data_IF_973627500764
#
_entry.id   IF_973627500764
#
_cell.length_a   1.000
_cell.length_b   1.000
_cell.length_c   1.000
_cell.angle_alpha   90.00
_cell.angle_beta   90.00
_cell.angle_gamma   90.00
#
_symmetry.space_group_name_H-M   'P 1'
#
loop_
_entity.id
_entity.type
_entity.pdbx_description
1 polymer ?
#
# COMPACT_ATOMS: atom_id res chain seq x y z
N UNK A 1 29.31 5.62 10.05
CA UNK A 1 29.74 4.59 10.99
C UNK A 1 28.40 3.87 12.00
N UNK A 2 26.86 4.35 11.49
CA UNK A 2 25.85 4.03 12.18
C UNK A 2 24.85 3.48 11.54
N UNK A 3 25.83 2.71 9.87
CA UNK A 3 24.41 1.84 9.10
C UNK A 3 24.98 0.65 9.37
N UNK A 4 26.18 0.19 10.26
CA UNK A 4 26.51 -1.89 10.45
C UNK A 4 25.88 -1.94 11.54
N UNK A 5 25.33 -0.92 13.12
CA UNK A 5 24.59 -2.04 14.19
C UNK A 5 23.30 -2.01 13.68
N UNK A 6 22.50 -1.29 12.92
CA UNK A 6 20.82 -1.96 12.29
C UNK A 6 20.81 -3.08 11.84
N UNK A 7 22.12 -2.98 11.12
CA UNK A 7 22.07 -4.86 10.23
C UNK A 7 21.87 -5.76 11.43
N UNK A 8 22.55 -5.68 11.65
CA UNK A 8 22.67 -6.79 13.37
C UNK A 8 21.56 -7.05 14.01
N UNK A 9 20.47 -5.54 14.15
CA UNK A 9 19.56 -5.95 15.32
C UNK A 9 18.36 -6.42 14.31
N UNK A 10 17.99 -6.05 13.61
CA UNK A 10 16.59 -7.00 13.33
C UNK A 10 16.76 -8.05 12.73
N UNK A 11 17.85 -8.84 12.21
CA UNK A 11 18.69 -10.47 11.97
C UNK A 11 18.74 -10.83 13.24
N UNK A 12 18.88 -10.09 14.08
CA UNK A 12 19.14 -10.54 16.21
C UNK A 12 17.65 -10.95 16.19
N UNK A 13 16.20 -10.17 16.08
CA UNK A 13 14.67 -10.03 16.20
C UNK A 13 14.72 -11.47 15.68
N UNK A 14 14.82 -11.54 14.54
CA UNK A 14 14.11 -12.81 13.69
C UNK A 14 15.04 -13.87 14.27
N UNK A 15 16.32 -14.26 14.66
CA UNK A 15 16.83 -15.22 15.42
C UNK A 15 16.72 -15.57 16.82
N UNK A 16 15.90 -14.31 17.54
CA UNK A 16 15.26 -14.42 18.75
C UNK A 16 13.59 -15.14 18.82
N UNK A 17 13.26 -14.70 17.74
CA UNK A 17 12.18 -14.78 17.55
C UNK A 17 11.96 -16.68 16.99
N UNK A 18 13.06 -16.92 15.97
CA UNK A 18 13.38 -18.05 15.54
C UNK A 18 13.64 -19.42 16.89
N UNK A 19 14.18 -18.89 17.80
CA UNK A 19 14.48 -19.76 18.68
C UNK A 19 13.15 -20.10 19.58
N UNK A 20 12.54 -18.80 20.14
CA UNK A 20 11.48 -19.00 20.67
C UNK A 20 9.77 -19.59 20.36
N UNK A 21 10.30 -19.65 18.78
CA UNK A 21 9.44 -20.86 17.82
C UNK A 21 9.74 -22.32 17.90
N UNK A 22 10.52 -22.40 18.50
CA UNK A 22 11.33 -24.26 18.23
C UNK A 22 12.01 -24.25 17.46
N UNK A 23 12.82 -22.97 17.16
CA UNK A 23 13.71 -23.14 15.53
C UNK A 23 12.95 -22.85 14.15
N UNK A 24 11.54 -22.63 14.01
CA UNK A 24 11.02 -22.59 12.64
C UNK A 24 10.14 -21.37 13.33
N UNK A 25 9.99 -20.16 12.22
CA UNK A 25 9.52 -19.22 12.87
C UNK A 25 8.37 -18.57 11.05
N UNK A 26 7.30 -18.91 11.55
CA UNK A 26 6.50 -18.94 10.35
C UNK A 26 6.48 -17.26 8.95
N UNK A 27 6.20 -17.68 8.07
CA UNK A 27 6.57 -16.59 7.16
C UNK A 27 6.14 -15.30 7.27
N UNK A 28 4.87 -15.33 7.50
CA UNK A 28 4.24 -13.78 8.31
C UNK A 28 4.82 -12.71 9.46
N UNK A 29 5.23 -14.11 10.39
CA UNK A 29 6.04 -13.52 11.60
C UNK A 29 7.30 -13.16 11.21
N UNK A 30 7.89 -13.58 10.21
CA UNK A 30 9.26 -12.88 9.61
C UNK A 30 9.03 -11.93 8.98
N UNK A 31 8.20 -11.72 8.34
CA UNK A 31 7.49 -10.27 7.57
C UNK A 31 7.15 -9.41 8.01
N UNK A 32 6.11 -9.51 9.95
CA UNK A 32 6.03 -8.77 10.82
C UNK A 32 7.06 -8.41 11.48
N UNK A 33 8.05 -8.98 11.55
CA UNK A 33 9.88 -8.38 12.45
C UNK A 33 10.46 -8.09 10.84
N UNK A 34 10.25 -8.04 9.99
CA UNK A 34 11.13 -7.35 9.13
C UNK A 34 10.91 -5.77 8.78
N UNK A 35 9.52 -5.63 8.48
CA UNK A 35 8.96 -4.65 8.19
C UNK A 35 8.64 -3.89 9.36
N UNK A 36 7.34 -4.13 10.42
CA UNK A 36 7.44 -2.90 11.16
C UNK A 36 8.10 -3.47 13.07
N UNK A 37 8.91 -4.78 13.12
CA UNK A 37 9.54 -4.92 14.24
C UNK A 37 10.15 -3.29 14.65
N UNK A 38 10.73 -3.39 15.90
CA UNK A 38 11.39 -2.36 16.17
C UNK A 38 13.03 -1.59 15.54
N UNK A 39 13.40 -2.87 15.25
CA UNK A 39 14.90 -2.49 14.48
C UNK A 39 13.94 -2.97 12.38
N UNK A 40 12.64 -3.01 12.02
CA UNK A 40 12.04 -3.19 10.78
C UNK A 40 12.18 -1.90 10.02
N UNK A 41 12.39 -2.37 8.62
CA UNK A 41 12.23 -1.09 7.62
C UNK A 41 11.67 0.24 8.12
N UNK A 42 9.90 0.06 8.15
CA UNK A 42 9.60 1.19 8.25
C UNK A 42 9.43 1.60 9.29
N UNK A 43 10.36 0.81 10.58
CA UNK A 43 10.48 1.55 11.69
C UNK A 43 12.01 2.33 11.78
N UNK A 44 12.58 1.99 11.39
CA UNK A 44 14.02 2.77 11.51
C UNK A 44 14.60 3.84 10.27
N UNK A 45 14.07 3.24 8.75
CA UNK A 45 14.76 4.32 7.56
C UNK A 45 13.47 4.13 6.41
N UNK A 46 12.61 2.80 6.77
CA UNK A 46 11.84 3.31 5.18
C UNK A 46 10.80 4.38 4.85
N UNK A 47 11.43 4.80 3.74
CA UNK A 47 10.16 5.98 3.41
C UNK A 47 9.38 6.15 2.09
N UNK A 48 8.48 6.19 2.16
CA UNK A 48 7.25 6.24 0.46
C UNK A 48 8.29 7.71 -0.23
N UNK A 49 8.47 7.99 -1.28
CA UNK A 49 8.37 9.19 -1.73
C UNK A 49 9.74 9.34 -2.93
N UNK A 50 9.94 10.84 -3.20
CA UNK A 50 11.13 11.03 -4.60
C UNK A 50 12.38 11.03 -3.73
N UNK A 51 12.59 11.36 -2.19
CA UNK A 51 13.88 11.10 -1.99
C UNK A 51 13.57 9.64 -0.93
N UNK A 52 12.83 9.10 -1.10
CA UNK A 52 12.38 7.24 -0.27
C UNK A 52 13.13 6.22 -1.14
N UNK A 53 12.46 4.76 -0.54
CA UNK A 53 12.76 3.66 -1.63
C UNK A 53 11.84 3.42 -2.27
N UNK A 54 10.93 4.08 -3.03
CA UNK A 54 10.19 3.87 -3.96
C UNK A 54 9.26 5.05 -4.53
N UNK A 55 8.64 5.16 -5.44
CA UNK A 55 7.79 6.18 -5.85
C UNK A 55 6.03 6.00 -5.89
N UNK A 56 4.90 6.27 -4.70
CA UNK A 56 3.92 5.83 -5.28
C UNK A 56 2.82 6.90 -5.79
N UNK A 57 1.40 6.51 -6.34
CA UNK A 57 0.92 7.64 -6.98
C UNK A 57 0.49 8.60 -5.99
N UNK A 58 0.52 9.26 -5.00
CA UNK A 58 0.68 10.24 -4.38
C UNK A 58 2.07 10.77 -4.30
N UNK A 59 3.22 10.58 -5.14
CA UNK A 59 4.12 11.15 -4.68
C UNK A 59 5.08 11.47 -6.32
N UNK A 60 3.73 11.01 -7.19
CA UNK A 60 4.31 11.66 -8.62
C UNK A 60 3.80 12.82 -8.78
N UNK A 61 2.91 13.56 -7.85
CA UNK A 61 2.38 14.99 -7.75
C UNK A 61 1.36 15.28 -7.13
N UNK A 62 0.60 16.70 -7.41
CA UNK A 62 -0.23 16.45 -6.63
C UNK A 62 -1.80 16.64 -7.06
N UNK A 63 -1.38 16.28 -8.73
CA UNK A 63 -2.47 15.76 -9.29
C UNK A 63 -3.63 14.74 -8.93
N UNK A 64 -2.83 13.29 -8.53
CA UNK A 64 -3.39 12.41 -7.54
C UNK A 64 -4.49 12.75 -6.84
N UNK A 65 -4.03 13.46 -5.23
CA UNK A 65 -4.31 14.15 -4.30
C UNK A 65 -5.69 15.21 -5.10
N UNK A 66 -5.38 15.48 -5.96
CA UNK A 66 -6.75 16.28 -6.66
C UNK A 66 -7.64 15.95 -7.17
N UNK A 67 -7.33 14.89 -7.83
CA UNK A 67 -8.92 13.49 -8.28
C UNK A 67 -9.07 13.14 -7.02
N UNK A 68 -8.74 12.48 -5.80
CA UNK A 68 -9.02 11.89 -4.62
C UNK A 68 -10.02 13.04 -4.20
N UNK A 69 -9.76 14.52 -4.14
CA UNK A 69 -10.28 15.82 -3.62
C UNK A 69 -11.86 15.81 -4.51
N UNK A 70 -11.95 15.58 -5.79
CA UNK A 70 -13.30 15.82 -6.60
C UNK A 70 -13.67 14.29 -6.55
N UNK A 71 -13.47 12.82 -6.32
CA UNK A 71 -14.03 12.13 -5.48
C UNK A 71 -15.09 12.26 -4.10
N UNK A 72 -13.84 12.96 -3.15
CA UNK A 72 -14.80 12.44 -1.93
C UNK A 72 -15.42 13.51 -2.04
N UNK A 73 -15.67 14.62 -2.89
CA UNK A 73 -16.84 15.80 -3.02
C UNK A 73 -17.90 14.72 -3.72
N UNK A 74 -17.49 13.56 -4.72
CA UNK A 74 -18.55 13.28 -5.49
C UNK A 74 -19.49 12.36 -4.22
N UNK A 75 -18.71 11.59 -3.70
CA UNK A 75 -18.91 10.50 -2.37
C UNK A 75 -19.91 11.49 -1.31
N UNK A 76 -19.22 12.41 -0.73
CA UNK A 76 -20.04 13.36 0.28
C UNK A 76 -21.36 13.56 -0.32
N UNK A 77 -21.62 14.60 -1.32
CA UNK A 77 -22.92 14.50 -2.07
C UNK A 77 -23.68 13.05 -2.16
N UNK A 78 -23.09 12.39 -2.53
CA UNK A 78 -24.09 10.60 -2.94
C UNK A 78 -23.88 10.33 -1.58
N UNK A 79 -23.92 10.53 0.13
CA UNK A 79 -24.20 10.23 1.29
C UNK A 79 -25.03 11.38 1.88
N UNK A 80 -25.29 12.36 1.06
CA UNK A 80 -26.36 13.45 1.44
C UNK A 80 -25.88 14.20 2.69
N UNK A 81 -24.08 14.96 1.90
CA UNK A 81 -23.69 15.70 2.84
C UNK A 81 -23.27 15.35 4.32
N UNK A 82 -23.06 14.58 4.73
CA UNK A 82 -22.89 14.30 6.50
C UNK A 82 -21.97 15.57 7.02
N UNK A 83 -21.91 15.78 7.92
CA UNK A 83 -21.09 16.57 9.07
C UNK A 83 -21.46 15.94 9.86
N UNK A 84 -19.93 15.01 10.68
CA UNK A 84 -18.77 15.46 10.12
C UNK A 84 -18.82 14.59 8.98
N UNK A 85 -18.01 14.56 7.69
CA UNK A 85 -17.64 13.70 7.09
C UNK A 85 -16.44 12.98 7.12
N UNK A 86 -15.42 11.98 7.57
CA UNK A 86 -14.64 11.15 8.23
C UNK A 86 -14.01 10.26 6.73
N UNK A 87 -12.70 11.35 6.93
CA UNK A 87 -11.96 10.90 5.30
C UNK A 87 -10.54 10.28 6.48
N UNK A 88 -10.24 8.74 6.30
CA UNK A 88 -9.19 7.89 6.87
C UNK A 88 -8.00 7.59 5.80
N UNK A 89 -7.17 8.17 6.02
CA UNK A 89 -5.92 7.95 5.18
C UNK A 89 -4.81 6.61 5.44
N UNK A 90 -5.16 5.97 5.16
CA UNK A 90 -4.35 4.24 5.93
C UNK A 90 -3.51 3.97 5.35
N UNK A 91 -2.26 4.20 6.20
CA UNK A 91 -1.03 3.94 5.69
C UNK A 91 -0.34 5.37 4.85
N UNK A 92 -0.54 6.62 5.84
CA UNK A 92 -0.79 7.58 5.22
C UNK A 92 0.65 8.01 4.94
N UNK A 93 1.90 7.84 5.25
CA UNK A 93 3.13 8.08 5.62
C UNK A 93 3.57 8.89 5.79
N UNK A 94 4.16 9.87 4.71
CA UNK A 94 5.15 11.39 5.30
C UNK A 94 3.57 12.41 5.17
N UNK A 95 2.44 12.21 4.70
CA UNK A 95 0.99 12.34 4.67
C UNK A 95 1.13 13.23 3.26
N UNK A 96 1.77 12.65 2.38
CA UNK A 96 1.67 13.61 0.61
C UNK A 96 0.21 13.45 0.20
N UNK A 97 -0.73 12.33 0.32
CA UNK A 97 -1.71 12.55 0.27
C UNK A 97 -2.88 13.36 0.88
N UNK A 98 -2.60 13.69 1.70
CA UNK A 98 -3.47 14.58 2.79
C UNK A 98 -3.67 15.86 2.39
N UNK A 99 -2.00 16.07 2.08
CA UNK A 99 -1.60 17.43 1.70
C UNK A 99 -1.97 17.76 0.40
N UNK A 100 -2.04 17.11 -0.48
CA UNK A 100 -2.43 17.46 -1.70
C UNK A 100 -4.31 17.53 -1.68
N UNK A 101 -5.00 16.32 -1.33
CA UNK A 101 -6.08 16.74 -0.90
C UNK A 101 -6.51 18.12 -0.26
N UNK A 102 -6.05 18.43 0.89
CA UNK A 102 -6.01 19.27 1.59
C UNK A 102 -5.86 20.94 0.32
N UNK A 103 -5.29 20.56 -0.22
CA UNK A 103 -4.42 21.88 -0.79
C UNK A 103 -5.47 22.58 -1.89
N UNK A 104 -6.26 20.83 -2.66
CA UNK A 104 -7.46 20.70 -3.88
C UNK A 104 -8.43 21.73 -2.81
N UNK A 105 -8.83 21.97 -1.92
CA UNK A 105 -9.84 22.13 -1.34
C UNK A 105 -11.28 22.06 -1.56
N UNK A 106 -11.11 21.22 -1.50
CA UNK A 106 -12.95 20.14 -1.99
C UNK A 106 -13.83 20.80 -1.17
N UNK A 107 -14.85 20.72 -1.80
CA UNK A 107 -16.49 21.04 -1.54
C UNK A 107 -17.01 20.94 -0.27
N UNK A 108 -16.75 19.47 0.30
CA UNK A 108 -16.79 18.78 1.79
C UNK A 108 -15.63 19.23 2.68
N UNK A 109 -14.72 20.10 2.68
CA UNK A 109 -13.74 20.26 3.42
C UNK A 109 -14.08 21.05 4.78
N UNK A 110 -15.75 21.86 4.69
CA UNK A 110 -15.72 22.14 5.73
C UNK A 110 -15.97 21.18 6.87
N UNK A 111 -16.91 20.19 6.64
CA UNK A 111 -17.72 18.88 6.53
C UNK A 111 -16.70 18.05 7.20
N UNK A 112 -15.29 17.99 6.41
CA UNK A 112 -14.51 17.17 6.44
C UNK A 112 -13.46 16.77 7.79
N UNK A 113 -13.56 15.97 8.22
CA UNK A 113 -12.37 14.77 9.15
C UNK A 113 -11.47 14.45 8.48
N UNK A 114 -10.23 14.61 8.42
CA UNK A 114 -9.48 14.25 7.55
C UNK A 114 -8.33 14.01 8.88
N UNK A 115 -8.30 12.03 8.57
CA UNK A 115 -7.65 11.50 9.75
C UNK A 115 -5.95 10.83 8.78
N UNK A 116 -4.91 11.15 9.17
CA UNK A 116 -4.02 10.15 8.77
C UNK A 116 -3.29 8.73 9.80
N UNK A 117 -3.39 8.11 9.18
CA UNK A 117 -3.09 6.71 10.00
C UNK A 117 -1.67 6.02 9.27
N UNK A 118 -0.50 6.24 10.53
CA UNK A 118 0.61 5.46 9.90
C UNK A 118 1.33 5.15 11.17
N UNK A 119 1.91 4.07 11.19
CA UNK A 119 2.41 3.06 12.27
C UNK A 119 3.88 3.91 12.82
N UNK A 120 4.79 4.82 11.68
CA UNK A 120 5.69 4.94 12.22
C UNK A 120 5.96 6.80 12.91
N UNK A 121 6.06 6.22 13.78
CA UNK A 121 6.43 7.71 14.65
C UNK A 121 6.89 9.03 14.00
N UNK A 122 7.88 8.89 12.58
CA UNK A 122 8.97 9.99 12.02
C UNK A 122 7.97 10.62 10.94
N UNK A 123 6.87 9.05 10.34
CA UNK A 123 6.56 9.75 9.22
C UNK A 123 5.08 10.37 9.94
N UNK A 124 4.32 10.34 10.71
CA UNK A 124 3.46 10.72 11.82
C UNK A 124 3.83 12.57 11.64
N UNK A 125 5.20 12.46 12.44
CA UNK A 125 5.60 13.88 12.64
C UNK A 125 6.17 14.72 11.66
N UNK A 126 5.87 14.43 9.97
CA UNK A 126 5.34 14.98 8.52
C UNK A 126 4.47 15.47 8.40
N UNK A 127 3.06 14.91 9.40
CA UNK A 127 1.91 14.89 8.25
C UNK A 127 1.49 16.79 8.73
N UNK A 128 0.55 17.24 7.45
CA UNK A 128 -0.03 19.00 7.88
C UNK A 128 -0.53 19.26 8.91
N UNK A 129 -0.70 20.26 9.04
CA UNK A 129 -1.92 21.39 10.39
C UNK A 129 -2.94 20.74 9.55
N UNK A 130 -3.95 20.58 10.27
CA UNK A 130 -5.10 20.29 10.25
C UNK A 130 -5.97 18.71 9.49
N UNK A 131 -4.94 18.03 10.23
CA UNK A 131 -5.18 16.52 9.77
C UNK A 131 -4.66 16.19 11.23
N UNK A 132 -5.77 15.17 11.90
CA UNK A 132 -5.55 13.96 12.60
C UNK A 132 -4.66 12.75 12.60
N UNK A 133 -3.52 13.15 13.15
CA UNK A 133 -2.48 12.08 13.31
C UNK A 133 -2.89 10.84 14.22
N UNK A 134 -2.96 9.45 13.59
CA UNK A 134 -2.87 8.51 14.48
C UNK A 134 -1.85 7.55 13.85
N UNK A 135 -1.75 6.60 15.25
CA UNK A 135 -0.65 5.10 14.59
C UNK A 135 -1.32 3.81 13.95
N UNK A 136 -2.95 4.33 14.61
CA UNK A 136 -4.03 3.14 14.64
C UNK A 136 -5.38 3.85 14.03
N UNK A 137 -5.77 3.09 13.41
CA UNK A 137 -7.94 3.35 12.89
C UNK A 137 -8.46 4.28 13.93
N UNK A 138 -9.28 4.53 13.53
CA UNK A 138 -10.07 5.52 14.64
C UNK A 138 -11.06 3.89 15.50
N UNK A 139 -11.27 4.45 16.73
CA UNK A 139 -11.72 3.55 17.22
C UNK A 139 -13.49 3.07 17.29
N UNK A 140 -13.90 4.16 16.65
CA UNK A 140 -15.36 4.24 16.37
C UNK A 140 -15.76 4.20 15.25
N UNK A 141 -17.12 3.74 14.40
CA UNK A 141 -17.54 3.32 13.30
C UNK A 141 -18.00 4.93 13.15
N UNK A 142 -17.55 5.32 11.90
CA UNK A 142 -18.09 6.58 10.93
C UNK A 142 -18.95 6.65 9.78
N UNK A 143 -19.21 8.05 10.07
CA UNK A 143 -19.78 7.84 8.26
C UNK A 143 -18.75 8.53 7.07
N UNK A 144 -17.98 7.92 6.40
CA UNK A 144 -17.11 8.63 5.38
C UNK A 144 -16.11 7.55 4.58
N UNK A 145 -14.72 7.37 4.12
CA UNK A 145 -14.04 7.05 3.31
C UNK A 145 -12.82 6.52 4.10
N UNK A 146 -12.91 5.50 3.54
CA UNK A 146 -11.61 4.99 4.11
C UNK A 146 -10.36 4.73 2.80
N UNK A 147 -9.22 5.84 2.91
CA UNK A 147 -8.29 5.32 1.24
C UNK A 147 -7.44 4.74 1.71
N UNK A 148 -6.79 3.83 1.49
CA UNK A 148 -5.50 2.98 1.24
C UNK A 148 -4.85 2.97 0.20
N UNK A 149 -3.51 3.77 0.11
CA UNK A 149 -2.90 3.33 -0.89
C UNK A 149 -1.39 2.30 -1.00
N UNK A 150 -1.24 1.83 -1.30
CA UNK A 150 -0.18 0.57 -1.31
C UNK A 150 0.14 0.27 0.08
N UNK A 151 -0.81 -0.07 0.91
CA UNK A 151 -1.10 -0.78 2.24
C UNK A 151 -1.32 -2.09 1.69
N UNK A 152 -1.77 -3.07 1.18
CA UNK A 152 -2.04 -4.11 1.46
C UNK A 152 -0.94 -5.26 1.21
N UNK A 153 -0.70 -4.88 -0.42
CA UNK A 153 0.98 -5.31 -0.47
C UNK A 153 1.99 -5.46 0.22
N UNK A 154 2.25 -4.83 1.55
CA UNK A 154 2.74 -5.00 2.26
C UNK A 154 2.54 -5.66 4.30
N UNK A 155 1.43 -6.16 3.74
CA UNK A 155 0.64 -6.65 4.69
C UNK A 155 1.42 -8.21 5.35
N UNK A 156 1.52 -8.29 6.35
CA UNK A 156 2.42 -9.81 6.36
C UNK A 156 1.21 -11.18 5.94
N UNK A 157 1.90 -11.85 5.31
CA UNK A 157 1.47 -12.94 4.30
C UNK A 157 2.33 -14.18 4.94
N UNK A 158 1.12 -15.38 4.70
CA UNK A 158 1.75 -16.71 4.27
C UNK A 158 2.29 -17.09 3.12
N UNK A 159 3.65 -17.59 3.40
CA UNK A 159 4.29 -18.38 2.06
C UNK A 159 3.57 -19.97 1.74
N UNK A 160 3.07 -20.27 0.74
CA UNK A 160 3.33 -21.90 0.19
C UNK A 160 4.20 -22.14 -1.04
N UNK A 161 4.37 -23.22 -1.01
CA UNK A 161 5.29 -23.58 -2.33
C UNK A 161 4.58 -25.01 -2.62
N UNK A 162 4.95 -25.38 -3.83
CA UNK A 162 4.08 -26.50 -4.52
C UNK A 162 5.21 -27.25 -4.64
N UNK A 163 5.58 -29.00 -3.78
CA UNK A 163 6.42 -29.75 -3.65
C UNK A 163 5.90 -31.00 -3.55
N UNK A 164 4.97 -31.99 -4.79
CA UNK A 164 4.13 -33.24 -4.75
C UNK A 164 3.04 -32.10 -4.09
N UNK A 165 2.61 -31.72 -3.20
CA UNK A 165 1.61 -30.91 -2.99
C UNK A 165 1.99 -29.47 -2.36
N UNK A 166 1.20 -28.45 -1.73
CA UNK A 166 1.12 -27.30 -0.79
C UNK A 166 2.17 -27.79 0.35
N UNK A 167 3.10 -27.02 0.77
CA UNK A 167 3.59 -26.86 1.96
C UNK A 167 4.01 -25.54 2.42
N UNK A 168 3.41 -25.07 3.57
CA UNK A 168 4.15 -23.68 4.18
C UNK A 168 5.43 -23.70 4.04
N UNK A 169 6.03 -22.31 3.85
CA UNK A 169 7.43 -22.07 3.90
C UNK A 169 7.16 -21.43 5.15
N UNK A 170 8.24 -21.85 6.40
CA UNK A 170 8.87 -21.35 6.90
C UNK A 170 10.51 -20.91 7.00
N UNK A 171 10.64 -19.62 7.93
CA UNK A 171 12.27 -19.44 7.82
C UNK A 171 12.91 -20.16 9.23
N UNK A 172 14.16 -20.55 8.73
CA UNK A 172 15.10 -20.78 10.07
C UNK A 172 16.60 -20.27 9.85
N UNK A 173 17.28 -20.85 11.33
CA UNK A 173 18.70 -20.06 10.89
C UNK A 173 19.78 -21.15 10.85
N UNK A 174 20.04 -21.37 9.96
CA UNK A 174 21.37 -22.91 9.74
C UNK A 174 22.93 -22.22 10.06
N UNK A 175 22.92 -21.18 11.34
CA UNK A 175 23.42 -20.87 12.05
C UNK A 175 24.81 -19.71 11.19
N UNK A 176 24.51 -19.97 9.86
CA UNK A 176 25.27 -18.53 8.49
C UNK A 176 24.41 -17.81 7.95
N UNK A 177 23.01 -18.28 7.67
CA UNK A 177 21.93 -17.34 6.85
C UNK A 177 20.66 -17.79 7.00
N UNK A 178 19.57 -17.12 7.38
CA UNK A 178 18.18 -17.46 7.42
C UNK A 178 17.63 -18.41 5.74
N UNK A 179 16.69 -19.15 6.14
CA UNK A 179 16.88 -20.20 4.77
C UNK A 179 15.19 -20.93 5.01
N UNK A 180 14.89 -21.15 3.91
CA UNK A 180 13.45 -21.50 4.12
C UNK A 180 13.37 -23.27 4.44
N UNK A 181 12.68 -23.51 4.75
CA UNK A 181 11.85 -24.67 5.59
C UNK A 181 10.47 -24.88 4.88
N UNK A 182 10.39 -26.12 4.53
CA UNK A 182 9.35 -26.34 3.71
C UNK A 182 8.37 -27.49 4.82
N UNK A 183 6.96 -26.99 5.60
CA UNK A 183 6.44 -27.12 6.44
C UNK A 183 5.44 -28.38 5.93
N UNK A 184 5.00 -29.28 6.11
CA UNK A 184 3.53 -29.71 5.20
C UNK A 184 2.22 -29.75 6.22
N UNK A 185 1.58 -29.39 5.96
CA UNK A 185 0.28 -29.05 6.65
C UNK A 185 -0.93 -29.89 5.98
N UNK A 186 -1.63 -29.71 7.33
CA UNK A 186 -2.85 -30.77 7.52
C UNK A 186 -4.23 -30.03 6.65
N UNK A 187 -4.16 -28.84 6.77
CA UNK A 187 -4.74 -27.95 6.73
C UNK A 187 -4.97 -27.03 4.91
N UNK A 188 -5.02 -27.58 4.36
CA UNK A 188 -4.70 -26.65 2.82
C UNK A 188 -5.73 -25.50 2.88
N UNK A 189 -4.89 -24.15 2.61
CA UNK A 189 -5.93 -22.78 2.07
C UNK A 189 -6.91 -22.85 1.10
N UNK A 190 -7.97 -22.90 0.75
CA UNK A 190 -8.94 -23.03 -0.13
C UNK A 190 -8.70 -22.14 -1.30
N UNK A 191 -7.92 -21.14 -1.34
CA UNK A 191 -7.46 -20.33 -2.17
C UNK A 191 -6.26 -20.89 -3.36
N UNK A 192 -5.66 -22.03 -2.44
CA UNK A 192 -4.99 -22.41 -3.32
C UNK A 192 -4.92 -23.51 -4.34
N UNK A 193 -4.54 -23.38 -5.62
CA UNK A 193 -4.94 -24.30 -6.34
C UNK A 193 -4.88 -25.70 -6.38
N UNK A 194 -5.85 -26.30 -7.13
CA UNK A 194 -5.51 -28.23 -6.70
C UNK A 194 -4.26 -29.02 -7.11
N UNK A 195 -4.00 -28.13 -8.07
CA UNK A 195 -2.62 -28.86 -9.36
C UNK A 195 -1.92 -27.14 -9.58
N UNK A 196 -0.65 -28.05 -9.17
CA UNK A 196 1.03 -26.27 -9.78
C UNK A 196 1.93 -27.05 -10.03
N UNK A 197 2.58 -26.12 -10.77
CA UNK A 197 4.12 -26.83 -11.49
C UNK A 197 5.34 -26.80 -9.80
N UNK A 198 5.70 -27.99 -10.21
CA UNK A 198 6.62 -27.66 -8.78
C UNK A 198 7.44 -26.74 -8.70
N UNK A 199 7.56 -25.94 -7.21
CA UNK A 199 8.09 -25.02 -6.84
C UNK A 199 7.13 -23.96 -7.06
N UNK A 200 5.86 -23.83 -7.69
CA UNK A 200 5.40 -22.81 -8.00
C UNK A 200 4.96 -22.11 -6.30
N UNK A 201 4.50 -21.44 -6.46
CA UNK A 201 4.34 -19.97 -5.05
C UNK A 201 3.53 -19.47 -4.86
N UNK A 202 2.38 -19.47 -3.66
CA UNK A 202 1.08 -18.32 -3.53
C UNK A 202 1.69 -18.02 -2.12
N UNK A 203 1.26 -16.59 -2.23
CA UNK A 203 0.98 -15.37 -0.66
C UNK A 203 -0.23 -15.97 -0.26
N UNK A 204 -0.41 -15.97 0.85
CA UNK A 204 -1.83 -16.46 1.63
C UNK A 204 -2.03 -14.88 2.37
N UNK A 205 -2.98 -14.32 2.17
CA UNK A 205 -3.08 -12.56 2.71
C UNK A 205 -4.41 -12.89 3.70
N UNK A 206 -3.87 -13.55 4.95
CA UNK A 206 -4.71 -13.56 5.94
C UNK A 206 -4.48 -12.22 6.57
N UNK A 207 -3.77 -11.27 6.82
CA UNK A 207 -3.70 -9.84 7.66
C UNK A 207 -4.50 -9.44 6.43
N UNK A 208 -4.02 -8.85 4.99
CA UNK A 208 -4.94 -7.97 4.47
C UNK A 208 -6.96 -8.30 4.32
N UNK A 209 -6.48 -9.48 4.37
CA UNK A 209 -8.44 -10.17 4.46
C UNK A 209 -9.11 -9.52 5.59
N UNK A 210 -8.28 -10.27 6.57
CA UNK A 210 -8.74 -9.64 8.39
C UNK A 210 -8.57 -7.67 7.82
N UNK A 211 -7.82 -7.06 7.75
CA UNK A 211 -7.54 -5.57 7.53
C UNK A 211 -8.75 -5.22 6.93
N UNK A 212 -9.18 -5.49 5.80
CA UNK A 212 -10.23 -5.37 4.80
C UNK A 212 -11.64 -5.52 5.81
N UNK A 213 -11.76 -6.33 6.39
CA UNK A 213 -12.65 -6.69 7.25
C UNK A 213 -13.18 -5.76 8.23
N UNK A 214 -11.88 -5.01 8.76
CA UNK A 214 -11.76 -4.43 10.09
C UNK A 214 -12.55 -3.11 10.11
N UNK A 215 -11.56 -2.95 8.59
CA UNK A 215 -11.59 -1.38 7.75
C UNK A 215 -13.34 -1.24 7.68
N UNK A 216 -13.64 -2.40 7.14
CA UNK A 216 -15.42 -2.06 6.82
C UNK A 216 -16.15 -1.93 7.75
N UNK A 217 -15.64 -2.44 9.12
CA UNK A 217 -16.13 -2.60 10.01
C UNK A 217 -16.72 -1.19 10.69
N UNK A 218 -15.68 -0.33 10.55
CA UNK A 218 -15.90 0.50 10.94
C UNK A 218 -16.37 1.97 10.03
N UNK A 219 -17.15 1.09 8.74
CA UNK A 219 -17.60 2.52 7.83
C UNK A 219 -19.48 2.07 8.00
N UNK A 220 -20.07 2.92 9.09
CA UNK A 220 -21.77 3.14 8.90
C UNK A 220 -22.25 2.79 7.57
N UNK A 221 -21.43 4.21 7.22
CA UNK A 221 -22.13 4.80 5.61
C UNK A 221 -20.91 5.14 4.19
N UNK A 222 -20.72 4.49 3.69
CA UNK A 222 -19.39 5.14 3.06
C UNK A 222 -18.96 3.96 2.36
N UNK A 223 -17.53 4.55 1.98
CA UNK A 223 -16.57 3.33 1.20
C UNK A 223 -15.64 2.91 1.97
N UNK A 224 -14.64 1.96 1.53
CA UNK A 224 -13.50 1.56 1.26
C UNK A 224 -12.89 1.40 0.05
N UNK A 225 -11.56 2.44 -0.31
CA UNK A 225 -10.66 2.45 -1.57
C UNK A 225 -9.53 2.08 -1.53
N UNK A 226 -9.25 1.38 -1.92
CA UNK A 226 -7.59 0.33 -1.92
C UNK A 226 -7.17 0.58 -3.37
N UNK A 227 -5.90 1.08 -3.71
CA UNK A 227 -4.97 1.28 -4.82
C UNK A 227 -3.84 0.11 -4.52
N UNK A 228 -3.76 -0.89 -4.98
CA UNK A 228 -2.61 -1.97 -5.06
C UNK A 228 -2.19 -3.07 -6.19
N UNK A 229 -1.24 -3.50 -6.21
CA UNK A 229 -0.46 -4.35 -6.75
C UNK A 229 -1.59 -5.56 -7.00
N UNK A 230 -2.46 -5.91 -7.71
CA UNK A 230 -3.42 -7.07 -7.51
C UNK A 230 -3.07 -8.00 -8.65
N UNK A 231 -3.49 -10.00 -8.12
CA UNK A 231 -3.35 -10.47 -9.16
C UNK A 231 -4.38 -11.80 -8.39
N UNK A 232 -3.83 -13.14 -8.80
CA UNK A 232 -5.30 -13.83 -8.56
C UNK A 232 -4.24 -14.59 -7.73
N UNK A 233 -4.44 -15.79 -6.99
CA UNK A 233 -3.60 -16.85 -6.22
C UNK A 233 -3.41 -18.23 -7.47
N UNK A 234 -4.25 -18.16 -8.08
CA UNK A 234 -3.80 -19.34 -9.54
C UNK A 234 -2.59 -18.21 -10.52
N UNK A 235 -2.85 -17.05 -10.89
CA UNK A 235 -1.57 -16.63 -11.12
C UNK A 235 -0.74 -16.46 -11.12
N UNK A 236 -0.53 -16.12 -9.17
CA UNK A 236 0.86 -16.51 -8.60
C UNK A 236 1.64 -17.67 -8.74
N UNK A 237 0.49 -19.07 -8.96
CA UNK A 237 0.68 -20.34 -8.68
C UNK A 237 2.09 -20.36 -10.26
N UNK A 238 1.26 -19.70 -11.12
CA UNK A 238 1.61 -20.05 -12.35
C UNK A 238 2.80 -18.67 -13.13
N UNK A 239 2.95 -18.13 -12.35
CA UNK A 239 4.19 -17.53 -12.57
C UNK A 239 5.46 -17.21 -11.63
N UNK A 240 6.37 -17.05 -12.04
CA UNK A 240 7.70 -16.79 -11.46
C UNK A 240 7.62 -16.13 -10.23
N UNK A 241 7.83 -16.78 -9.02
CA UNK A 241 7.58 -15.57 -7.82
C UNK A 241 8.58 -14.95 -7.50
N UNK A 242 9.40 -14.28 -8.38
CA UNK A 242 10.16 -12.84 -8.22
C UNK A 242 9.28 -12.13 -8.90
N UNK A 243 8.05 -12.35 -9.89
CA UNK A 243 7.53 -11.25 -10.41
C UNK A 243 6.47 -10.47 -9.59
N UNK A 244 5.93 -11.33 -8.57
CA UNK A 244 4.67 -10.70 -7.81
C UNK A 244 5.49 -10.68 -6.70
N UNK A 245 6.77 -11.62 -5.89
CA UNK A 245 7.18 -11.01 -4.85
C UNK A 245 8.78 -10.24 -4.89
N UNK A 246 8.50 -9.26 -3.92
CA UNK A 246 9.56 -8.20 -4.74
C UNK A 246 10.60 -7.51 -3.51
N UNK A 247 11.24 -6.90 -3.44
CA UNK A 247 12.18 -6.57 -2.89
C UNK A 247 12.76 -5.35 -3.11
N UNK A 248 12.77 -3.67 -2.38
CA UNK A 248 13.35 -2.64 -2.65
C UNK A 248 14.53 -2.23 -1.67
N UNK A 249 15.45 -1.51 -2.26
CA UNK A 249 16.10 -0.53 -1.35
C UNK A 249 16.83 0.50 -1.77
N UNK A 250 16.77 1.64 -1.61
CA UNK A 250 17.14 2.93 -2.27
C UNK A 250 16.30 3.33 -4.07
N UNK A 251 15.40 2.72 -4.28
CA UNK A 251 14.66 3.30 -5.56
C UNK A 251 15.30 1.68 -6.25
N UNK A 252 15.91 0.86 -6.08
CA UNK A 252 16.52 -0.17 -6.85
C UNK A 252 16.10 -1.64 -6.41
N UNK A 253 15.78 -2.64 -7.17
CA UNK A 253 15.37 -4.23 -7.15
C UNK A 253 16.33 -4.22 -5.89
N UNK A 254 15.94 -4.96 -4.60
CA UNK A 254 16.73 -5.52 -3.67
C UNK A 254 17.33 -6.62 -3.65
N UNK A 255 17.60 -7.64 -2.70
CA UNK A 255 18.59 -8.84 -2.93
C UNK A 255 17.16 -10.40 -2.52
N UNK A 256 17.42 -10.86 -1.78
CA UNK A 256 16.38 -11.80 -1.51
C UNK A 256 16.02 -11.69 -0.34
N UNK A 257 14.55 -11.90 -0.06
CA UNK A 257 13.48 -11.50 0.74
C UNK A 257 13.81 -11.80 2.08
N UNK A 258 14.87 -13.15 2.32
CA UNK A 258 16.15 -13.69 3.63
C UNK A 258 17.42 -13.02 3.94
N UNK A 259 17.43 -12.08 2.86
CA UNK A 259 18.56 -11.32 3.03
C UNK A 259 18.39 -9.83 3.55
N UNK A 260 19.65 -9.19 3.91
CA UNK A 260 19.39 -7.72 4.33
C UNK A 260 18.05 -7.63 5.48
N UNK A 261 17.95 -7.91 5.81
CA UNK A 261 16.78 -8.34 7.51
C UNK A 261 16.59 -6.74 7.69
N UNK A 262 15.23 -5.90 7.58
CA UNK A 262 15.39 -4.68 7.88
C UNK A 262 15.65 -3.74 7.23
N UNK A 263 16.40 -3.78 6.16
CA UNK A 263 17.28 -2.78 5.39
C UNK A 263 16.36 -2.81 4.07
N UNK A 264 15.34 -3.53 3.64
CA UNK A 264 14.60 -3.55 2.70
C UNK A 264 13.42 -3.58 2.42
N UNK A 265 12.60 -3.05 2.01
CA UNK A 265 11.37 -3.36 1.72
C UNK A 265 10.89 -4.80 1.04
N UNK A 266 9.72 -5.31 1.70
CA UNK A 266 9.13 -6.79 1.13
C UNK A 266 8.11 -6.28 0.63
N UNK A 267 7.55 -6.69 -0.58
CA UNK A 267 6.14 -6.37 -1.38
C UNK A 267 5.76 -7.37 -2.23
N UNK A 268 4.06 -7.80 -2.18
CA UNK A 268 3.69 -9.11 -2.43
C UNK A 268 2.48 -8.40 -3.63
N UNK A 269 2.44 -8.58 -4.56
CA UNK A 269 1.28 -8.63 -5.29
C UNK A 269 -0.42 -9.52 -4.54
N UNK A 270 -1.04 -8.69 -4.76
CA UNK A 270 -2.03 -8.70 -3.29
C UNK A 270 -3.36 -9.77 -4.48
N UNK A 271 -3.52 -11.08 -3.73
CA UNK A 271 -4.51 -12.25 -4.57
C UNK A 271 -6.01 -11.33 -4.12
N UNK A 272 -6.41 -10.72 -4.99
CA UNK A 272 -8.54 -10.22 -4.70
C UNK A 272 -9.11 -11.50 -4.58
N UNK A 273 -8.94 -12.75 -5.19
CA UNK A 273 -9.56 -13.71 -4.69
C UNK A 273 -9.62 -14.23 -3.75
N UNK A 274 -8.79 -13.58 -2.14
CA UNK A 274 -8.43 -14.19 -1.04
C UNK A 274 -9.01 -12.97 -0.03
N UNK A 275 -9.33 -12.01 -1.24
CA UNK A 275 -10.19 -11.11 0.01
C UNK A 275 -11.54 -10.80 -0.45
N UNK A 276 -12.52 -10.35 0.98
CA UNK A 276 -14.18 -10.04 0.49
C UNK A 276 -14.06 -9.38 -1.07
N UNK A 277 -15.37 -9.97 -1.54
CA UNK A 277 -15.62 -9.19 -2.80
C UNK A 277 -16.17 -7.97 -2.91
N UNK A 278 -15.23 -7.29 -3.41
CA UNK A 278 -15.51 -5.76 -4.16
C UNK A 278 -16.53 -5.45 -4.72
N UNK A 279 -17.03 -4.44 -4.35
CA UNK A 279 -18.47 -3.66 -5.02
C UNK A 279 -18.20 -3.82 -6.72
N UNK A 280 -16.76 -2.90 -6.93
CA UNK A 280 -15.99 -2.56 -7.84
C UNK A 280 -14.51 -2.97 -7.96
N UNK A 281 -14.29 -3.18 -9.03
CA UNK A 281 -12.40 -3.37 -9.56
C UNK A 281 -12.36 -2.83 -10.69
N UNK A 282 -11.80 -2.14 -10.63
CA UNK A 282 -11.04 -0.78 -11.73
C UNK A 282 -9.39 -0.92 -11.86
N UNK A 283 -9.02 -0.58 -13.10
CA UNK A 283 -7.77 0.01 -12.66
C UNK A 283 -7.63 1.78 -12.26
N UNK A 284 -6.33 1.88 -11.90
CA UNK A 284 -6.42 3.35 -11.64
C UNK A 284 -6.25 4.36 -12.50
N UNK A 285 -5.92 4.34 -13.90
CA UNK A 285 -6.01 5.05 -15.15
C UNK A 285 -7.78 5.52 -15.11
N UNK A 286 -8.28 4.44 -15.44
CA UNK A 286 -9.82 4.42 -15.26
C UNK A 286 -10.49 4.92 -14.14
N UNK A 287 -9.99 4.51 -12.62
CA UNK A 287 -10.56 5.46 -11.88
C UNK A 287 -10.06 7.37 -11.80
N UNK A 288 -9.36 7.06 -11.91
CA UNK A 288 -8.70 8.75 -12.14
C UNK A 288 -9.62 9.23 -13.22
N UNK A 289 -9.93 8.69 -14.44
CA UNK A 289 -10.76 9.51 -15.93
C UNK A 289 -12.20 9.59 -15.20
N UNK A 290 -12.69 8.78 -14.40
CA UNK A 290 -13.81 8.99 -13.66
C UNK A 290 -14.08 10.04 -13.22
N UNK A 291 -13.19 10.30 -12.25
CA UNK A 291 -13.46 11.21 -11.08
C UNK A 291 -12.26 12.54 -11.99
N UNK A 292 -12.26 13.09 -13.13
CA UNK A 292 -12.07 13.99 -14.06
C UNK A 292 -10.41 14.48 -14.10
N UNK A 293 -9.58 13.53 -14.12
CA UNK A 293 -8.18 14.03 -14.54
C UNK A 293 -8.04 14.36 -15.52
N UNK A 294 -8.48 14.13 -16.99
CA UNK A 294 -8.15 14.97 -18.32
C UNK A 294 -8.94 16.01 -18.27
N UNK A 295 -9.55 16.62 -17.53
CA UNK A 295 -10.23 18.19 -17.24
C UNK A 295 -9.69 18.79 -16.12
N UNK A 296 -8.79 18.18 -15.24
CA UNK A 296 -7.50 18.78 -14.44
C UNK A 296 -6.10 18.91 -15.30
N UNK A 297 -6.06 18.15 -16.21
CA UNK A 297 -5.16 18.52 -17.28
C UNK A 297 -5.64 19.61 -18.34
N UNK A 298 -6.15 19.33 -18.66
CA UNK A 298 -7.16 20.70 -19.56
C UNK A 298 -6.33 22.20 -19.24
N UNK A 299 -7.66 22.12 -18.20
CA UNK A 299 -7.29 23.20 -17.20
C UNK A 299 -5.90 24.04 -17.24
N UNK A 300 -5.32 23.06 -16.67
CA UNK A 300 -3.53 23.16 -16.40
C UNK A 300 -2.84 23.55 -17.39
N UNK A 301 -3.15 22.97 -18.99
CA UNK A 301 -2.91 23.43 -20.31
C UNK A 301 -3.27 24.82 -20.29
N UNK A 302 -5.16 25.12 -20.48
CA UNK A 302 -5.00 26.52 -20.66
C UNK A 302 -4.74 27.68 -19.78
N UNK A 303 -4.57 27.15 -18.40
CA UNK A 303 -3.95 28.25 -17.63
C UNK A 303 -2.60 28.60 -17.90
N UNK A 304 -1.34 27.70 -18.25
CA UNK A 304 -0.64 27.83 -19.17
C UNK A 304 0.20 28.58 -20.64
N UNK A 305 -1.13 28.20 -21.32
CA UNK A 305 -0.83 28.58 -22.30
C UNK A 305 -1.23 30.30 -22.22
N UNK A 306 -2.50 30.63 -21.54
CA UNK A 306 -2.52 32.25 -21.38
C UNK A 306 -1.03 32.74 -20.13
N UNK A 307 -0.47 32.19 -19.60
CA UNK A 307 0.34 32.93 -18.89
C UNK A 307 1.97 32.10 -19.60
N UNK A 308 1.57 32.08 -20.75
CA UNK A 308 3.36 31.55 -21.37
C UNK A 308 4.24 32.67 -21.35
N UNK A 309 4.17 34.14 -21.62
CA UNK A 309 4.54 35.11 -21.79
C UNK A 309 5.12 35.83 -20.94
N UNK A 310 3.64 34.93 -19.04
CA UNK A 310 4.93 35.90 -17.97
C UNK A 310 4.94 34.31 -16.93
N UNK A 311 5.06 32.96 -16.88
CA UNK A 311 5.57 32.45 -16.04
C UNK A 311 5.52 32.29 -14.90
N UNK A 312 4.39 32.01 -13.66
CA UNK A 312 4.21 31.87 -12.26
C UNK A 312 4.65 30.52 -11.83
N UNK A 313 4.77 30.15 -10.99
CA UNK A 313 5.03 28.85 -10.13
C UNK A 313 4.09 28.55 -9.70
N UNK A 314 2.73 28.94 -9.62
CA UNK A 314 1.09 28.45 -10.23
C UNK A 314 1.21 27.94 -11.11
N UNK A 315 1.32 28.59 -12.53
CA UNK A 315 1.25 28.12 -13.77
C UNK A 315 2.36 27.15 -13.98
N UNK A 316 3.44 26.96 -13.79
CA UNK A 316 4.26 26.02 -13.95
C UNK A 316 3.84 24.71 -13.03
N UNK A 317 3.05 24.79 -12.28
CA UNK A 317 2.21 23.48 -11.60
C UNK A 317 1.33 22.98 -12.32
N UNK A 318 0.63 23.96 -12.67
CA UNK A 318 -0.23 23.26 -13.69
C UNK A 318 0.34 22.82 -15.42
N UNK A 319 1.40 23.46 -16.11
CA UNK A 319 1.70 22.75 -16.66
C UNK A 319 2.19 21.13 -16.38
N UNK A 320 2.89 21.16 -15.31
CA UNK A 320 3.33 19.64 -14.69
C UNK A 320 2.30 18.68 -14.55
N UNK A 321 1.10 18.64 -14.85
CA UNK A 321 -0.36 17.98 -14.91
C UNK A 321 -0.16 17.28 -16.32
N UNK A 322 0.03 17.40 -16.75
CA UNK A 322 0.18 16.61 -18.32
C UNK A 322 1.43 15.18 -17.88
N UNK A 323 2.50 15.73 -17.15
CA UNK A 323 3.37 14.78 -17.10
C UNK A 323 2.91 13.75 -15.85
N UNK A 324 2.32 14.48 -14.85
CA UNK A 324 1.80 13.71 -13.90
C UNK A 324 0.86 13.37 -14.44
N UNK A 325 -0.35 13.07 -15.01
CA UNK A 325 -1.20 12.24 -15.79
C UNK A 325 -0.48 10.98 -16.73
N UNK A 326 0.67 11.17 -17.41
CA UNK A 326 0.84 10.23 -18.24
C UNK A 326 1.58 8.88 -17.25
N UNK A 327 2.49 9.75 -16.44
CA UNK A 327 2.58 8.59 -15.36
C UNK A 327 1.72 7.66 -14.23
N UNK A 328 0.55 8.83 -14.08
CA UNK A 328 -0.66 8.24 -13.15
C UNK A 328 -1.46 7.48 -13.93
N UNK A 329 -1.62 7.29 -15.44
CA UNK A 329 -2.20 6.71 -15.83
C UNK A 329 -1.77 6.23 -17.24
N UNK A 330 -0.08 5.63 -17.34
CA UNK A 330 0.17 4.70 -17.80
C UNK A 330 0.09 3.05 -17.17
N UNK A 331 -0.46 2.74 -18.05
CA UNK A 331 -1.04 1.08 -17.88
C UNK A 331 0.20 0.31 -17.87
N UNK A 332 1.86 0.39 -18.51
CA UNK A 332 2.81 -0.17 -17.95
C UNK A 332 3.11 0.05 -17.16
N UNK A 333 2.97 0.98 -16.22
CA UNK A 333 3.20 1.54 -15.08
C UNK A 333 2.15 1.44 -13.80
N UNK A 334 2.42 2.46 -13.24
CA UNK A 334 1.09 2.79 -11.93
C UNK A 334 0.01 2.84 -12.35
N UNK A 335 -0.73 3.28 -13.18
CA UNK A 335 -1.90 3.50 -14.11
C UNK A 335 -3.13 2.04 -14.23
N UNK A 336 -2.09 1.10 -14.12
CA UNK A 336 -2.45 -0.55 -13.88
C UNK A 336 -2.41 -0.97 -12.66
N UNK A 337 -2.45 -0.46 -11.85
CA UNK A 337 -2.66 -0.52 -10.28
C UNK A 337 -4.37 -0.88 -10.03
N UNK A 338 -4.29 -1.74 -9.26
CA UNK A 338 -6.12 -1.75 -8.87
C UNK A 338 -6.62 -1.45 -8.17
N UNK A 339 -7.71 -0.98 -8.59
CA UNK A 339 -8.79 -0.02 -7.11
C UNK A 339 -9.79 -0.68 -7.21
N UNK A 340 -9.74 -1.12 -6.03
CA UNK A 340 -10.88 -2.30 -5.58
C UNK A 340 -11.75 -1.00 -4.30
N UNK A 341 -13.00 -1.11 -4.71
CA UNK A 341 -13.91 -0.65 -3.88
C UNK A 341 -15.42 -1.48 -3.04
N UNK A 342 -14.99 -1.09 -1.99
CA UNK A 342 -16.01 -1.93 -1.17
C UNK A 342 -17.15 -0.63 -0.88
N UNK A 343 -18.63 -1.12 -1.06
CA UNK A 343 -19.78 0.23 -0.10
C UNK A 343 -20.19 -0.14 0.69
N UNK A 344 -20.73 0.77 1.84
CA UNK A 344 -21.42 0.41 3.40
C UNK A 344 -22.67 1.12 3.21
#
# INVERSE_FOLDING_TARGET
MASGHHVHAASDDVRRAIDADGGLLRFDKFIEITLYGEHGFYSTAGRAGRRGDFLTSPEVGPLFGMVIARALDAWWEELGRPDPFTVVDAGAGPGTLSRSVLAANPHCSSAMRYVAVEVSPAQRALHPAGVESRAGMPPEPFVGVIIANELLDNLPFRLFVFDGGWREAFVADDGERFVERLVTISDVPACLPAVAAHGSRVAVHDAATRWVGDALSLIQAGRLVVFDYCTTSTEMASRPWREWLRTYSGHERGVHYLQSVGQQDITVEVAVDQLLSPTSLTSQAEFLREFGIDGLVEEGRVAWERAASSPTVATMTMRSRVREAEALCDLAGIGAFSVLQWRR
#
